data_IF_326981938420
#
_entry.id   IF_326981938420
#
_cell.length_a   1.000
_cell.length_b   1.000
_cell.length_c   1.000
_cell.angle_alpha   90.00
_cell.angle_beta   90.00
_cell.angle_gamma   90.00
#
_symmetry.space_group_name_H-M   'P 1'
#
loop_
_entity.id
_entity.type
_entity.pdbx_description
1 polymer ?
#
# COMPACT_ATOMS: atom_id res chain seq x y z
N UNK A 1 26.71 -2.37 -20.88
CA UNK A 1 25.92 -2.10 -21.21
C UNK A 1 24.65 -1.70 -20.79
N UNK A 2 24.59 -0.67 -20.68
CA UNK A 2 23.34 0.06 -19.89
C UNK A 2 22.29 -0.20 -20.72
N UNK A 3 21.29 -0.85 -20.17
CA UNK A 3 20.16 -0.98 -20.82
C UNK A 3 19.41 0.10 -20.35
N UNK A 4 19.07 0.83 -21.74
CA UNK A 4 18.20 1.91 -20.88
C UNK A 4 16.61 1.70 -20.71
N UNK A 5 16.42 1.65 -19.24
CA UNK A 5 15.37 0.56 -19.21
C UNK A 5 14.32 2.22 -19.14
N UNK A 6 13.21 1.41 -19.74
CA UNK A 6 12.05 2.15 -20.74
C UNK A 6 11.38 3.33 -19.89
N UNK A 7 11.04 4.58 -19.60
CA UNK A 7 10.44 5.43 -18.45
C UNK A 7 9.84 5.12 -17.68
N UNK A 8 8.65 3.74 -18.12
CA UNK A 8 7.53 3.12 -17.03
C UNK A 8 7.98 2.27 -16.32
N UNK A 9 9.31 1.65 -16.68
CA UNK A 9 10.03 0.74 -15.46
C UNK A 9 11.21 1.84 -14.55
N UNK A 10 11.08 2.89 -14.87
CA UNK A 10 11.91 3.56 -13.54
C UNK A 10 11.20 3.36 -12.20
N UNK A 11 12.10 2.86 -11.28
CA UNK A 11 11.96 3.12 -9.63
C UNK A 11 10.83 4.07 -9.78
N UNK A 12 10.78 5.51 -9.71
CA UNK A 12 10.07 6.65 -9.60
C UNK A 12 8.99 6.53 -10.39
N UNK A 13 8.59 6.42 -11.66
CA UNK A 13 7.26 6.28 -12.25
C UNK A 13 6.78 4.82 -12.12
N UNK A 14 7.00 4.00 -11.60
CA UNK A 14 6.48 2.61 -11.01
C UNK A 14 6.13 2.84 -9.77
N UNK A 15 6.48 3.42 -8.89
CA UNK A 15 6.06 3.55 -7.69
C UNK A 15 4.91 4.83 -7.83
N UNK A 16 5.36 5.13 -8.91
CA UNK A 16 3.73 6.38 -9.02
C UNK A 16 2.44 5.52 -9.65
N UNK A 17 2.79 4.91 -10.88
CA UNK A 17 1.94 3.76 -10.91
C UNK A 17 1.21 3.15 -9.84
N UNK A 18 1.82 2.44 -8.79
CA UNK A 18 1.85 1.73 -7.69
C UNK A 18 0.75 2.38 -6.94
N UNK A 19 0.70 3.70 -6.58
CA UNK A 19 -0.14 4.80 -5.89
C UNK A 19 -1.10 5.23 -6.45
N UNK A 20 -1.24 5.42 -7.35
CA UNK A 20 -1.96 6.32 -8.30
C UNK A 20 -2.86 5.23 -8.97
N UNK A 21 -2.80 4.37 -9.33
CA UNK A 21 -3.77 3.24 -9.98
C UNK A 21 -2.86 2.17 -9.95
N UNK A 22 -2.82 1.55 -8.36
CA UNK A 22 -2.31 -0.30 -8.18
C UNK A 22 -2.96 -1.27 -8.67
N UNK A 23 -3.60 -1.06 -9.98
CA UNK A 23 -4.31 -2.46 -10.56
C UNK A 23 -3.42 -2.31 -11.74
N UNK A 24 -3.40 -0.70 -12.35
CA UNK A 24 -2.18 -0.85 -13.74
C UNK A 24 -0.95 -1.02 -13.31
N UNK A 25 -0.58 -0.63 -11.99
CA UNK A 25 0.84 -0.78 -11.37
C UNK A 25 1.44 -2.21 -10.77
N UNK A 26 0.41 -3.12 -11.04
CA UNK A 26 0.58 -4.47 -10.78
C UNK A 26 0.47 -4.96 -12.28
N UNK A 27 -0.16 -4.73 -12.91
CA UNK A 27 -0.61 -5.24 -14.27
C UNK A 27 0.96 -5.17 -14.78
N UNK A 28 1.55 -3.67 -14.95
CA UNK A 28 2.67 -3.57 -15.58
C UNK A 28 4.28 -4.43 -14.68
N UNK A 29 4.07 -4.32 -13.33
CA UNK A 29 4.93 -5.13 -12.75
C UNK A 29 5.03 -6.66 -13.28
N UNK A 30 3.58 -7.23 -13.52
CA UNK A 30 3.76 -8.57 -13.74
C UNK A 30 4.43 -9.08 -15.19
N UNK A 31 3.97 -8.26 -16.14
CA UNK A 31 4.17 -8.25 -17.53
C UNK A 31 5.75 -7.84 -17.54
N UNK A 32 6.79 -6.88 -16.44
CA UNK A 32 8.14 -6.74 -16.72
C UNK A 32 8.73 -7.28 -15.58
N UNK A 33 8.15 -8.44 -15.12
CA UNK A 33 9.14 -9.06 -13.93
C UNK A 33 10.69 -9.43 -14.19
N UNK A 34 10.54 -10.38 -15.53
CA UNK A 34 11.75 -10.72 -15.62
C UNK A 34 13.29 -9.18 -15.41
N UNK A 35 12.70 -8.29 -15.69
CA UNK A 35 13.47 -7.19 -16.14
C UNK A 35 14.18 -6.22 -14.66
N UNK A 36 13.45 -6.73 -13.68
CA UNK A 36 13.77 -6.62 -12.03
C UNK A 36 15.27 -7.67 -11.49
N UNK A 37 15.70 -7.24 -10.46
CA UNK A 37 16.11 -7.79 -9.55
C UNK A 37 15.43 -8.42 -8.76
N UNK A 38 15.38 -9.81 -7.89
CA UNK A 38 14.55 -10.58 -7.46
C UNK A 38 14.19 -9.99 -6.02
N UNK A 39 14.82 -8.94 -5.53
CA UNK A 39 14.86 -8.19 -4.12
C UNK A 39 13.48 -6.90 -4.73
N UNK A 40 14.49 -6.12 -5.62
CA UNK A 40 12.97 -5.57 -5.87
C UNK A 40 12.01 -5.49 -6.35
N UNK A 41 11.87 -6.65 -6.96
CA UNK A 41 10.55 -7.56 -7.54
C UNK A 41 9.83 -7.43 -6.45
N UNK A 42 10.08 -8.15 -4.85
CA UNK A 42 9.39 -8.35 -4.19
C UNK A 42 8.73 -7.24 -3.84
N UNK A 43 9.91 -6.17 -3.03
CA UNK A 43 9.32 -4.78 -2.53
C UNK A 43 8.03 -4.64 -3.79
N UNK A 44 8.44 -4.34 -4.71
CA UNK A 44 7.37 -3.52 -5.80
C UNK A 44 5.96 -4.47 -5.26
N UNK A 45 5.94 -5.55 -5.55
CA UNK A 45 4.60 -6.45 -5.23
C UNK A 45 4.14 -6.17 -4.48
N UNK A 46 4.92 -6.10 -2.75
CA UNK A 46 4.33 -5.72 -1.96
C UNK A 46 3.65 -4.79 -1.66
N UNK A 47 4.73 -3.62 -2.36
CA UNK A 47 3.93 -1.70 -2.22
C UNK A 47 2.44 -2.24 -3.17
N UNK A 48 2.92 -3.10 -4.09
CA UNK A 48 1.37 -2.92 -5.13
C UNK A 48 0.72 -3.57 -4.68
N UNK A 49 0.59 -5.02 -3.69
CA UNK A 49 -0.45 -5.88 -2.47
C UNK A 49 -1.06 -4.54 -1.67
N UNK A 50 -0.60 -4.10 -0.99
CA UNK A 50 -0.92 -3.41 -0.11
C UNK A 50 -1.63 -2.26 -0.41
N UNK A 51 -1.40 -1.37 -1.55
CA UNK A 51 -1.57 -0.34 -2.07
C UNK A 51 -3.45 -0.61 -2.62
N UNK A 52 -2.98 -1.89 -3.52
CA UNK A 52 -4.13 -2.67 -3.97
C UNK A 52 -5.08 -2.89 -3.09
N UNK A 53 -5.15 -3.14 -2.12
CA UNK A 53 -5.98 -3.67 -1.07
C UNK A 53 -6.78 -2.02 -0.34
N UNK A 54 -5.71 -1.16 0.06
CA UNK A 54 -6.28 -0.24 0.11
C UNK A 54 -6.63 0.65 -0.70
N UNK A 55 -7.19 0.51 -2.05
CA UNK A 55 -7.61 1.12 -3.25
C UNK A 55 -8.94 -0.19 -3.28
N UNK A 56 -9.01 -1.24 -2.99
CA UNK A 56 -10.36 -1.95 -2.93
C UNK A 56 -10.96 -1.67 -2.04
N UNK A 57 -10.73 -1.18 -0.54
CA UNK A 57 -11.28 -0.71 0.40
C UNK A 57 -12.08 0.43 0.05
N UNK A 58 -11.60 1.11 -0.66
CA UNK A 58 -12.04 2.41 -1.40
C UNK A 58 -13.41 2.21 -2.54
N UNK A 59 -13.34 1.12 -2.49
CA UNK A 59 -14.59 0.27 -3.71
C UNK A 59 -15.93 -0.23 -2.67
N UNK A 60 -15.68 -0.50 -1.94
CA UNK A 60 -16.18 -1.08 -0.92
C UNK A 60 -17.28 0.08 -0.69
N UNK A 61 -18.67 -0.54 -0.58
CA UNK A 61 -19.88 -0.08 -0.36
C UNK A 61 -19.86 1.19 0.75
N UNK A 62 -20.41 2.13 0.66
CA UNK A 62 -19.97 2.92 1.53
C UNK A 62 -20.36 2.55 2.89
N UNK A 63 -21.57 1.46 3.58
CA UNK A 63 -21.54 1.21 4.75
C UNK A 63 -20.45 0.40 5.63
N UNK A 64 -19.58 -0.73 4.18
CA UNK A 64 -18.14 -1.17 4.87
C UNK A 64 -16.94 -0.30 5.04
N UNK A 65 -16.81 0.89 4.63
CA UNK A 65 -16.18 1.99 4.77
C UNK A 65 -16.08 2.60 5.87
N UNK A 66 -17.67 3.00 6.41
CA UNK A 66 -17.56 3.52 7.67
C UNK A 66 -17.23 2.57 8.83
N UNK A 67 -17.34 1.23 8.38
CA UNK A 67 -17.09 0.20 9.49
C UNK A 67 -15.61 -0.14 10.00
N UNK A 68 -15.22 0.25 8.72
CA UNK A 68 -13.37 0.45 8.41
C UNK A 68 -12.78 1.54 9.80
N UNK A 69 -13.34 2.67 8.92
CA UNK A 69 -12.89 4.14 9.09
C UNK A 69 -12.97 4.04 11.42
N UNK A 70 -14.67 3.82 11.59
CA UNK A 70 -14.80 3.22 13.01
C UNK A 70 -14.01 2.56 13.34
N UNK A 71 -13.71 1.39 13.32
CA UNK A 71 -12.78 0.61 13.96
C UNK A 71 -11.13 1.12 13.67
N UNK A 72 -10.87 1.72 13.13
CA UNK A 72 -9.41 2.37 13.27
C UNK A 72 -9.71 3.40 14.49
N UNK A 73 -10.50 4.26 14.17
CA UNK A 73 -11.24 5.30 15.58
C UNK A 73 -11.17 4.81 16.98
N UNK A 74 -11.42 3.31 16.97
CA UNK A 74 -11.63 2.81 18.16
C UNK A 74 -10.66 2.26 18.60
N UNK A 75 -9.94 1.64 18.04
CA UNK A 75 -8.48 0.82 18.33
C UNK A 75 -7.59 2.45 18.91
N UNK A 76 -7.27 3.56 18.01
CA UNK A 76 -6.34 4.58 18.12
C UNK A 76 -7.05 4.87 19.57
N UNK A 77 -8.62 5.50 20.15
CA UNK A 77 -9.09 5.95 21.34
C UNK A 77 -8.59 4.60 22.51
N UNK A 78 -9.09 3.56 22.05
CA UNK A 78 -8.60 2.71 23.43
C UNK A 78 -7.17 2.74 23.54
N UNK A 79 -6.31 2.30 22.73
CA UNK A 79 -4.83 2.88 23.08
C UNK A 79 -4.36 4.07 23.53
N UNK A 80 -5.22 5.36 23.35
CA UNK A 80 -4.77 6.35 23.63
C UNK A 80 -5.56 6.25 25.65
N UNK A 81 -6.92 5.55 26.04
CA UNK A 81 -7.32 5.64 27.24
C UNK A 81 -5.99 4.29 27.96
N UNK A 82 -5.96 3.23 27.50
CA UNK A 82 -5.01 2.66 28.40
C UNK A 82 -3.09 3.29 28.72
N UNK A 83 -2.90 3.95 27.35
CA UNK A 83 -1.27 4.81 27.42
C UNK A 83 -1.91 5.78 28.93
N UNK A 84 -2.90 6.08 28.68
CA UNK A 84 -3.54 7.43 29.51
C UNK A 84 -3.50 6.40 31.04
N UNK A 85 -4.57 5.24 31.20
CA UNK A 85 -4.65 5.01 32.29
C UNK A 85 -2.92 4.31 33.01
N UNK A 86 -2.07 3.62 32.04
CA UNK A 86 -0.86 3.43 32.13
C UNK A 86 0.33 4.32 33.26
N UNK A 87 -0.46 5.88 32.21
CA UNK A 87 0.37 6.67 32.82
C UNK A 87 0.10 7.45 34.50
N UNK A 88 -1.24 6.81 34.81
CA UNK A 88 -1.55 7.68 35.88
C UNK A 88 -1.23 6.41 36.69
N UNK A 89 -1.14 5.25 36.90
CA UNK A 89 -1.21 4.21 37.87
C UNK A 89 1.01 4.31 38.21
N UNK A 90 1.32 5.41 37.98
CA UNK A 90 2.81 4.97 38.09
C UNK A 90 2.80 6.69 38.54
#
# INVERSE_FOLDING_TARGET
>A
MGKKQPWYLKKGSLYFFCIVTPPIGYIILISNLKKFEYNERIQYLILATIMASIWILKFLPKNISLYFWCLVLAIIIGSSIIKFIDKKKK
#
